data_IF_265882341133
#
_entry.id   IF_265882341133
#
_cell.length_a   1.000
_cell.length_b   1.000
_cell.length_c   1.000
_cell.angle_alpha   90.00
_cell.angle_beta   90.00
_cell.angle_gamma   90.00
#
_symmetry.space_group_name_H-M   'P 1'
#
loop_
_entity.id
_entity.type
_entity.pdbx_description
1 polymer ?
#
# COMPACT_ATOMS: atom_id res chain seq x y z
N UNK A 1 -42.22 -7.19 -40.38
CA UNK A 1 -42.60 -8.05 -39.94
C UNK A 1 -43.17 -8.38 -38.88
N UNK A 2 -44.43 -7.23 -38.49
CA UNK A 2 -45.31 -8.41 -38.51
C UNK A 2 -46.09 -9.50 -37.14
N UNK A 3 -46.80 -9.39 -36.36
CA UNK A 3 -47.90 -9.09 -35.80
C UNK A 3 -48.03 -8.83 -34.59
N UNK A 4 -48.92 -7.47 -33.84
CA UNK A 4 -50.36 -7.38 -34.15
C UNK A 4 -51.04 -7.89 -33.35
N UNK A 5 -52.02 -8.38 -32.56
CA UNK A 5 -53.27 -8.39 -32.03
C UNK A 5 -53.48 -7.73 -30.73
N UNK A 6 -54.37 -6.70 -30.56
CA UNK A 6 -55.69 -6.06 -30.08
C UNK A 6 -56.47 -7.47 -29.70
N UNK A 7 -57.28 -7.25 -28.30
CA UNK A 7 -58.49 -7.55 -28.92
C UNK A 7 -58.82 -6.89 -27.45
N UNK A 8 -60.03 -6.08 -27.40
CA UNK A 8 -60.67 -5.07 -26.28
C UNK A 8 -61.97 -6.03 -26.00
N UNK A 9 -62.66 -5.55 -25.00
CA UNK A 9 -64.06 -5.73 -24.57
C UNK A 9 -64.56 -5.80 -23.33
N UNK A 10 -65.18 -4.69 -22.77
CA UNK A 10 -66.81 -4.55 -22.31
C UNK A 10 -66.38 -4.79 -20.95
N UNK A 11 -66.84 -3.76 -20.15
CA UNK A 11 -67.73 -3.60 -19.35
C UNK A 11 -69.44 -3.78 -19.26
N UNK A 12 -70.06 -3.51 -18.40
CA UNK A 12 -70.08 -2.98 -16.96
C UNK A 12 -71.35 -3.98 -16.01
N UNK A 13 -71.06 -3.43 -14.46
CA UNK A 13 -72.33 -4.22 -13.97
C UNK A 13 -72.04 -3.10 -12.52
N UNK A 14 -72.80 -2.31 -12.32
CA UNK A 14 -73.11 -1.75 -11.06
C UNK A 14 -73.56 -2.57 -10.51
N UNK A 15 -73.41 -2.42 -8.91
CA UNK A 15 -74.42 -2.64 -7.95
C UNK A 15 -74.33 -2.43 -6.08
N UNK A 16 -74.92 -2.31 -5.03
CA UNK A 16 -75.19 -0.59 -4.46
C UNK A 16 -74.85 -1.58 -2.99
N UNK A 17 -74.23 -0.03 -2.26
CA UNK A 17 -73.87 -0.15 -1.06
C UNK A 17 -74.18 -1.05 0.16
N UNK A 18 -73.05 -1.36 0.75
CA UNK A 18 -72.95 -1.93 2.02
C UNK A 18 -71.77 -0.87 2.91
N UNK A 19 -72.41 -0.05 3.62
CA UNK A 19 -72.04 1.26 4.74
C UNK A 19 -71.39 0.21 5.67
N UNK A 20 -69.62 -0.09 5.48
CA UNK A 20 -68.55 -0.58 6.36
C UNK A 20 -68.06 0.14 6.95
N UNK A 21 -69.38 -0.15 8.81
CA UNK A 21 -68.30 1.12 9.69
C UNK A 21 -67.24 0.55 9.91
N UNK A 22 -66.37 2.12 9.52
CA UNK A 22 -65.11 2.27 9.56
C UNK A 22 -64.56 2.00 10.96
N UNK A 23 -63.95 1.24 11.01
CA UNK A 23 -63.79 0.95 12.50
C UNK A 23 -62.08 1.71 12.42
N UNK A 24 -62.39 2.75 13.53
CA UNK A 24 -60.81 3.65 13.87
C UNK A 24 -60.00 2.80 14.55
N UNK A 25 -59.21 2.25 14.03
CA UNK A 25 -58.09 1.73 14.27
C UNK A 25 -57.01 2.97 15.23
N UNK A 26 -57.11 3.31 16.08
CA UNK A 26 -56.27 3.79 17.49
C UNK A 26 -55.00 3.21 16.90
N UNK A 27 -53.93 3.76 16.36
CA UNK A 27 -52.76 3.77 16.54
C UNK A 27 -51.71 3.51 17.61
N UNK A 28 -51.70 1.76 18.07
CA UNK A 28 -51.14 1.63 19.55
C UNK A 28 -50.14 2.19 19.07
N UNK A 29 -49.69 2.95 20.45
CA UNK A 29 -48.66 4.12 20.85
C UNK A 29 -47.46 2.49 20.91
N UNK A 30 -46.62 2.02 19.91
CA UNK A 30 -45.50 1.81 20.42
C UNK A 30 -44.34 2.34 21.40
N UNK A 31 -44.86 1.53 22.66
CA UNK A 31 -44.07 2.30 23.54
C UNK A 31 -42.45 2.13 23.38
N UNK A 32 -41.78 2.70 23.12
CA UNK A 32 -39.97 2.56 22.90
C UNK A 32 -39.83 1.97 24.58
N UNK A 33 -39.45 0.87 24.85
CA UNK A 33 -39.01 0.52 25.91
C UNK A 33 -37.39 1.60 25.70
N UNK A 34 -37.47 2.48 26.80
CA UNK A 34 -36.20 2.86 27.42
C UNK A 34 -35.74 1.84 27.95
N UNK A 35 -34.64 1.03 27.51
CA UNK A 35 -33.56 -0.11 27.71
C UNK A 35 -33.33 0.58 29.34
N UNK A 36 -33.53 0.11 29.89
CA UNK A 36 -32.89 0.63 31.11
C UNK A 36 -31.27 0.95 31.18
N UNK A 37 -30.76 2.17 31.08
CA UNK A 37 -29.83 3.21 31.61
C UNK A 37 -29.59 2.47 32.52
N UNK A 38 -28.37 1.43 33.02
CA UNK A 38 -27.88 1.84 34.09
C UNK A 38 -26.89 2.60 34.07
N UNK A 39 -26.71 3.29 34.78
CA UNK A 39 -25.48 3.80 35.42
C UNK A 39 -24.70 3.23 35.57
N UNK A 40 -23.02 3.53 35.18
CA UNK A 40 -22.27 2.73 35.47
C UNK A 40 -21.54 3.42 37.04
N UNK A 41 -21.36 2.01 37.87
CA UNK A 41 -21.06 2.93 39.26
C UNK A 41 -19.41 3.30 39.16
N UNK A 42 -19.23 4.29 39.87
CA UNK A 42 -17.59 4.80 40.30
C UNK A 42 -16.97 3.84 39.92
N UNK A 43 -16.98 2.32 40.83
CA UNK A 43 -16.17 1.43 41.38
C UNK A 43 -15.66 0.90 39.63
N UNK A 44 -16.69 0.10 39.17
CA UNK A 44 -17.15 -0.41 37.69
C UNK A 44 -16.25 0.41 36.76
N UNK A 45 -16.39 2.19 37.07
CA UNK A 45 -15.55 2.63 35.68
C UNK A 45 -14.08 2.68 36.62
N UNK A 46 -13.64 2.38 37.28
CA UNK A 46 -12.01 2.34 37.71
C UNK A 46 -11.42 1.54 37.60
N UNK A 47 -12.17 -0.03 38.09
CA UNK A 47 -12.00 -1.02 37.15
C UNK A 47 -11.63 -1.44 35.76
N UNK A 48 -12.73 -0.70 35.45
CA UNK A 48 -12.87 -0.80 33.58
C UNK A 48 -11.34 -0.86 33.33
N UNK A 49 -11.23 0.90 33.59
CA UNK A 49 -9.98 1.72 33.41
C UNK A 49 -8.65 1.09 33.69
N UNK A 50 -8.41 0.75 35.09
CA UNK A 50 -7.21 0.04 35.16
C UNK A 50 -7.06 -1.47 34.72
N UNK A 51 -8.48 -2.20 33.89
CA UNK A 51 -7.58 -3.72 33.14
C UNK A 51 -7.66 -2.93 31.87
N UNK A 52 -8.02 -2.01 31.00
CA UNK A 52 -7.77 -1.32 29.99
C UNK A 52 -6.17 -0.77 29.89
N UNK A 53 -5.59 0.07 31.20
CA UNK A 53 -4.14 0.23 30.89
C UNK A 53 -3.26 -0.90 30.97
N UNK A 54 -4.12 -2.03 31.84
CA UNK A 54 -2.81 -3.31 31.74
C UNK A 54 -2.85 -4.07 30.71
N UNK A 55 -4.17 -3.87 29.73
CA UNK A 55 -3.83 -4.45 28.63
C UNK A 55 -3.15 -3.89 27.32
N UNK A 56 -3.52 -2.67 27.59
CA UNK A 56 -2.80 -1.41 26.68
C UNK A 56 -1.30 -1.15 26.50
N UNK A 57 -0.94 -1.39 28.08
CA UNK A 57 0.95 -1.63 28.25
C UNK A 57 1.56 -2.81 27.46
N UNK A 58 0.76 -3.87 27.22
CA UNK A 58 1.86 -4.92 26.65
C UNK A 58 1.15 -4.46 25.04
N UNK A 59 -0.30 -4.10 24.54
CA UNK A 59 -0.28 -4.13 23.48
C UNK A 59 0.12 -3.17 22.72
N UNK A 60 0.81 -2.27 23.18
CA UNK A 60 1.56 -0.99 22.12
C UNK A 60 3.22 -1.47 22.26
N UNK A 61 3.68 -2.18 23.02
CA UNK A 61 5.26 -2.69 22.27
C UNK A 61 5.05 -3.36 21.07
N UNK A 62 4.05 -4.62 20.90
CA UNK A 62 3.77 -5.25 20.06
C UNK A 62 3.72 -4.23 18.63
N UNK A 63 2.90 -3.41 18.84
CA UNK A 63 2.15 -2.57 17.33
C UNK A 63 3.56 -2.27 16.78
N UNK A 64 4.65 -1.83 17.76
CA UNK A 64 5.90 -1.08 17.37
C UNK A 64 6.14 -1.91 15.92
N UNK A 65 6.77 -3.44 16.95
CA UNK A 65 7.41 -4.26 16.33
C UNK A 65 6.96 -5.03 15.07
N UNK A 66 5.58 -5.09 14.75
CA UNK A 66 4.60 -5.26 13.48
C UNK A 66 4.97 -4.29 12.38
N UNK A 67 5.14 -3.06 12.89
CA UNK A 67 5.01 -1.45 11.52
C UNK A 67 6.54 -1.67 11.31
N UNK A 68 7.58 -1.97 12.06
CA UNK A 68 8.70 -1.71 11.72
C UNK A 68 9.34 -3.22 10.64
N UNK A 69 8.75 -4.30 11.15
CA UNK A 69 9.07 -5.74 10.11
C UNK A 69 8.08 -5.01 9.50
N UNK A 70 6.89 -4.95 8.88
CA UNK A 70 6.48 -4.62 7.56
C UNK A 70 7.55 -3.35 6.32
N UNK A 71 7.74 -2.25 7.50
CA UNK A 71 9.00 -1.67 6.59
C UNK A 71 10.19 -2.19 6.36
N UNK A 72 10.29 -3.32 6.81
CA UNK A 72 11.57 -4.18 6.78
C UNK A 72 11.42 -4.74 5.60
N UNK A 73 10.32 -5.60 5.55
CA UNK A 73 10.00 -6.47 4.16
C UNK A 73 9.78 -5.65 2.98
N UNK A 74 9.15 -4.25 2.89
CA UNK A 74 9.08 -3.62 1.99
C UNK A 74 10.54 -2.95 1.49
N UNK A 75 11.55 -2.42 2.59
CA UNK A 75 12.85 -2.13 1.93
C UNK A 75 13.67 -3.03 1.47
N UNK A 76 13.47 -4.72 2.01
CA UNK A 76 13.62 -5.92 1.08
C UNK A 76 13.86 -5.98 -0.35
N UNK A 77 12.30 -5.51 -0.11
CA UNK A 77 11.69 -5.50 -1.68
C UNK A 77 12.14 -4.70 -2.49
N UNK A 78 12.01 -2.93 -2.12
CA UNK A 78 12.07 -2.11 -2.91
C UNK A 78 14.16 -2.35 -3.13
N UNK A 79 14.38 -2.78 -2.35
CA UNK A 79 16.19 -3.20 -2.87
C UNK A 79 16.23 -4.06 -3.64
N UNK A 80 15.57 -5.41 -3.47
CA UNK A 80 15.76 -6.27 -4.60
C UNK A 80 15.23 -6.05 -6.27
N UNK A 81 13.79 -5.29 -5.85
CA UNK A 81 13.36 -4.59 -7.45
C UNK A 81 14.41 -3.39 -7.65
N UNK A 82 15.04 -2.67 -7.44
CA UNK A 82 16.04 -1.83 -7.77
C UNK A 82 17.44 -2.75 -8.28
N UNK A 83 17.83 -3.30 -7.60
CA UNK A 83 19.18 -4.42 -7.91
C UNK A 83 18.78 -5.32 -8.82
N UNK A 84 17.56 -5.74 -9.24
CA UNK A 84 17.04 -6.52 -10.20
C UNK A 84 17.02 -5.51 -11.77
N UNK A 85 16.77 -4.55 -11.72
CA UNK A 85 16.54 -3.42 -12.43
C UNK A 85 18.35 -3.12 -13.30
N UNK A 86 18.78 -2.87 -12.02
CA UNK A 86 20.38 -2.55 -12.47
C UNK A 86 20.79 -4.02 -13.54
N UNK A 87 20.80 -4.81 -12.62
CA UNK A 87 20.82 -6.51 -13.47
C UNK A 87 20.46 -6.81 -14.72
N UNK A 88 19.61 -6.55 -14.83
CA UNK A 88 18.85 -6.42 -16.29
C UNK A 88 19.66 -5.28 -17.15
N UNK A 89 20.48 -4.10 -16.77
CA UNK A 89 20.56 -3.28 -17.07
C UNK A 89 21.46 -3.82 -18.10
N UNK A 90 22.59 -4.17 -16.96
CA UNK A 90 23.82 -4.80 -17.11
C UNK A 90 24.08 -5.90 -18.33
N UNK A 91 23.02 -6.86 -17.89
CA UNK A 91 23.03 -7.44 -18.93
C UNK A 91 22.46 -7.33 -20.25
N UNK A 92 21.88 -6.62 -20.50
CA UNK A 92 21.47 -5.35 -21.83
C UNK A 92 22.75 -4.93 -22.25
N UNK A 93 23.19 -4.24 -21.29
CA UNK A 93 24.99 -3.47 -21.94
C UNK A 93 25.63 -4.50 -22.28
N UNK A 94 26.01 -5.85 -21.69
CA UNK A 94 27.08 -6.85 -21.86
C UNK A 94 26.71 -7.87 -23.38
N UNK A 95 25.10 -7.59 -23.71
CA UNK A 95 24.74 -7.77 -24.51
C UNK A 95 24.89 -7.29 -26.36
N UNK A 96 25.64 -6.08 -25.73
CA UNK A 96 25.66 -4.61 -26.94
C UNK A 96 24.65 -3.95 -27.52
N UNK A 97 23.49 -4.29 -26.40
CA UNK A 97 21.70 -3.72 -26.94
C UNK A 97 22.27 -2.37 -26.98
N UNK A 98 22.69 -1.77 -25.39
CA UNK A 98 23.18 -0.85 -24.88
C UNK A 98 24.72 -0.12 -25.42
N UNK A 99 24.52 0.95 -25.99
CA UNK A 99 26.38 1.58 -25.95
C UNK A 99 26.29 2.15 -24.52
N UNK A 100 27.23 1.86 -23.43
CA UNK A 100 27.49 2.30 -22.48
C UNK A 100 29.26 3.17 -22.49
N UNK A 101 29.65 3.62 -21.55
CA UNK A 101 30.99 4.22 -21.47
C UNK A 101 31.37 3.22 -20.99
N UNK A 102 32.64 3.37 -21.37
CA UNK A 102 34.29 2.49 -20.77
C UNK A 102 33.99 2.70 -19.69
N UNK A 103 33.72 3.20 -19.05
CA UNK A 103 34.66 3.84 -17.48
C UNK A 103 32.64 3.24 -16.94
N UNK A 104 31.83 2.66 -17.10
CA UNK A 104 30.81 2.86 -16.57
C UNK A 104 30.47 1.20 -16.43
N UNK A 105 31.54 0.21 -16.92
CA UNK A 105 31.71 -1.28 -16.44
C UNK A 105 30.18 -1.73 -17.38
N UNK A 106 29.12 -1.10 -17.81
CA UNK A 106 28.13 -1.62 -18.14
C UNK A 106 26.88 -1.22 -17.16
N UNK A 107 27.26 -0.74 -16.32
CA UNK A 107 25.96 -0.43 -15.53
C UNK A 107 25.59 1.15 -15.45
N UNK A 108 24.19 1.37 -15.15
CA UNK A 108 23.33 2.53 -15.51
C UNK A 108 24.48 4.02 -14.90
N UNK A 109 24.31 4.94 -15.13
CA UNK A 109 24.87 6.27 -14.82
C UNK A 109 23.86 6.74 -13.05
N UNK A 110 22.86 6.51 -13.60
CA UNK A 110 22.15 6.96 -12.63
C UNK A 110 20.70 5.92 -12.05
N UNK A 111 20.31 6.16 -11.44
CA UNK A 111 18.90 5.35 -10.84
C UNK A 111 17.66 6.03 -11.89
N UNK A 112 17.63 7.16 -12.64
CA UNK A 112 16.57 7.86 -13.38
C UNK A 112 16.74 7.48 -14.79
N UNK A 113 17.75 6.66 -15.43
CA UNK A 113 17.97 6.00 -16.66
C UNK A 113 17.56 5.25 -16.47
N UNK A 114 17.39 4.31 -15.47
CA UNK A 114 16.43 2.68 -15.72
C UNK A 114 14.86 3.01 -15.84
N UNK A 115 14.41 4.15 -15.07
CA UNK A 115 13.17 4.61 -15.03
C UNK A 115 13.09 5.56 -16.46
N UNK A 116 13.64 6.33 -17.06
CA UNK A 116 13.49 7.09 -18.11
C UNK A 116 13.52 5.77 -19.13
N UNK A 117 14.06 5.25 -19.03
CA UNK A 117 14.65 3.86 -20.24
C UNK A 117 15.87 4.24 -21.48
N UNK A 118 16.24 2.99 -22.14
CA UNK A 118 17.14 3.56 -22.99
C UNK A 118 17.01 3.02 -23.97
N UNK A 119 17.29 3.87 -25.50
CA UNK A 119 16.71 3.20 -26.64
C UNK A 119 17.78 1.85 -27.12
N UNK A 120 17.07 0.58 -27.49
CA UNK A 120 17.42 -0.41 -27.72
C UNK A 120 16.89 -0.69 -29.32
N UNK A 121 17.69 -0.77 -29.98
CA UNK A 121 17.10 -1.20 -31.35
C UNK A 121 16.04 -0.23 -31.91
N UNK A 122 16.02 0.91 -32.13
CA UNK A 122 15.01 1.91 -32.19
C UNK A 122 13.71 2.10 -31.10
N UNK A 123 13.57 0.82 -30.24
CA UNK A 123 12.37 1.18 -28.83
C UNK A 123 12.92 1.65 -27.56
N UNK A 124 12.49 2.15 -27.05
CA UNK A 124 12.63 2.55 -25.53
C UNK A 124 12.23 1.16 -24.46
N UNK A 125 13.36 0.81 -23.97
CA UNK A 125 12.99 -0.27 -23.19
C UNK A 125 13.23 0.45 -21.54
N UNK A 126 12.35 0.22 -20.81
CA UNK A 126 12.58 0.39 -19.43
C UNK A 126 12.90 -0.03 -18.27
N UNK A 127 13.38 -0.46 -17.83
CA UNK A 127 14.20 -0.87 -16.81
C UNK A 127 13.33 -1.11 -15.09
N UNK A 128 12.88 -0.02 -14.99
CA UNK A 128 12.34 0.40 -13.50
C UNK A 128 10.78 1.33 -13.84
N UNK A 129 9.62 0.87 -12.83
CA UNK A 129 8.49 1.79 -13.37
C UNK A 129 8.54 2.83 -12.76
N UNK A 130 9.59 2.85 -11.39
CA UNK A 130 9.73 4.36 -11.02
C UNK A 130 10.71 3.98 -9.75
N UNK A 131 11.34 5.32 -9.22
CA UNK A 131 12.19 4.74 -8.07
C UNK A 131 11.56 4.62 -6.66
N UNK A 132 11.39 3.93 -6.10
CA UNK A 132 10.61 3.58 -4.35
C UNK A 132 11.09 4.75 -4.26
N UNK A 133 10.20 4.51 -2.96
CA UNK A 133 10.37 5.54 -1.64
C UNK A 133 10.92 5.04 -0.10
N UNK A 134 12.16 5.07 0.20
CA UNK A 134 12.70 4.66 1.27
C UNK A 134 11.82 4.49 2.58
N UNK A 135 11.04 3.00 3.21
CA UNK A 135 10.25 3.24 4.13
C UNK A 135 10.70 3.50 5.47
N UNK A 136 12.25 3.64 5.51
CA UNK A 136 12.63 3.81 6.63
C UNK A 136 12.59 5.50 7.04
N UNK A 137 13.52 6.32 5.82
CA UNK A 137 13.49 7.51 5.84
C UNK A 137 12.50 8.16 5.67
N UNK A 138 11.14 7.72 4.61
CA UNK A 138 10.34 8.67 3.94
C UNK A 138 10.56 9.25 2.60
N UNK A 139 11.49 9.40 2.24
CA UNK A 139 12.53 10.21 1.13
C UNK A 139 12.92 8.95 0.06
N UNK A 140 12.71 9.46 -1.37
CA UNK A 140 13.89 8.86 -2.31
C UNK A 140 15.38 9.36 -2.43
N UNK A 141 15.80 8.88 -1.43
CA UNK A 141 17.02 9.29 -1.09
C UNK A 141 18.21 7.98 -0.68
N UNK A 142 18.33 7.33 -1.88
CA UNK A 142 18.83 6.24 -1.79
C UNK A 142 20.57 6.53 -1.93
N UNK A 143 21.49 5.76 -1.40
CA UNK A 143 22.58 5.84 -1.41
C UNK A 143 22.93 4.97 -2.60
N UNK A 144 24.14 5.48 -3.22
CA UNK A 144 24.10 4.28 -4.54
C UNK A 144 25.82 4.04 -4.23
N UNK A 145 26.22 3.30 -4.74
CA UNK A 145 27.39 2.81 -5.13
C UNK A 145 27.98 2.74 -6.34
N UNK A 146 29.25 3.06 -6.34
CA UNK A 146 30.23 2.27 -7.62
C UNK A 146 30.52 1.30 -7.41
N UNK A 147 31.09 0.54 -8.85
CA UNK A 147 31.77 -0.40 -8.65
C UNK A 147 32.51 -0.49 -8.52
N UNK A 148 33.36 0.58 -8.60
CA UNK A 148 35.30 0.92 -8.12
C UNK A 148 35.13 1.58 -6.73
N UNK A 149 34.36 1.48 -5.97
CA UNK A 149 33.98 2.31 -4.67
C UNK A 149 34.40 0.87 -3.50
N UNK A 150 34.99 1.47 -2.62
CA UNK A 150 35.32 0.38 -1.58
C UNK A 150 34.10 -0.13 -1.14
N UNK A 151 34.18 -1.74 -0.85
CA UNK A 151 32.71 -1.73 0.42
C UNK A 151 32.31 -1.29 1.46
N UNK A 152 33.10 -0.57 2.31
CA UNK A 152 33.01 0.63 3.14
C UNK A 152 32.60 1.43 3.09
N UNK A 153 32.81 2.42 1.48
CA UNK A 153 32.48 3.52 1.30
C UNK A 153 31.16 4.23 1.64
N UNK A 154 31.11 5.06 2.42
CA UNK A 154 29.93 5.92 2.61
C UNK A 154 29.24 6.87 1.23
N UNK A 155 30.33 7.26 0.43
CA UNK A 155 30.69 8.05 -0.52
C UNK A 155 30.10 7.67 -1.85
N UNK A 156 29.48 7.87 -2.83
CA UNK A 156 28.88 7.65 -4.00
C UNK A 156 30.48 8.50 -4.80
N UNK A 157 31.24 7.54 -5.90
CA UNK A 157 32.25 7.47 -6.87
C UNK A 157 31.63 8.31 -8.30
N UNK A 158 30.53 8.40 -8.48
CA UNK A 158 29.78 9.15 -9.34
C UNK A 158 29.55 8.56 -10.65
N UNK A 159 30.40 7.26 -11.20
CA UNK A 159 30.78 6.88 -12.47
C UNK A 159 29.73 5.82 -12.89
N UNK A 160 29.41 5.23 -11.76
CA UNK A 160 28.34 4.21 -12.28
C UNK A 160 27.21 4.21 -10.97
N UNK A 161 26.11 3.26 -11.10
CA UNK A 161 25.19 2.31 -10.28
C UNK A 161 25.69 1.15 -9.98
N UNK A 162 26.31 0.72 -9.08
CA UNK A 162 26.57 -0.81 -9.24
C UNK A 162 25.36 -1.43 -7.75
N UNK A 163 25.41 -0.56 -6.88
CA UNK A 163 24.59 -1.30 -5.90
C UNK A 163 23.68 0.35 -5.20
N UNK A 164 22.98 -0.20 -4.20
CA UNK A 164 21.95 0.76 -3.52
C UNK A 164 21.84 0.10 -2.36
N UNK A 165 21.64 0.97 -1.37
CA UNK A 165 21.16 1.06 -0.05
C UNK A 165 20.16 2.29 0.34
N UNK A 166 19.88 1.65 1.54
CA UNK A 166 19.23 2.75 2.64
C UNK A 166 19.99 3.44 3.23
N UNK A 167 19.39 5.16 2.81
CA UNK A 167 20.49 6.33 3.71
C UNK A 167 19.62 6.24 5.29
N UNK A 168 19.09 5.42 6.25
CA UNK A 168 18.56 5.04 7.19
C UNK A 168 19.80 4.85 7.98
N UNK A 169 20.21 5.86 8.65
CA UNK A 169 21.31 5.26 10.20
C UNK A 169 20.37 4.61 11.34
N UNK A 170 19.09 3.80 11.37
CA UNK A 170 18.65 3.23 12.16
C UNK A 170 19.50 1.35 12.13
N UNK A 171 18.98 0.98 13.15
CA UNK A 171 19.07 -0.59 13.31
C UNK A 171 17.66 -1.63 12.66
N UNK A 172 18.02 -2.63 12.32
CA UNK A 172 17.13 -3.26 12.16
C UNK A 172 16.46 -4.39 12.99
N UNK A 173 15.36 -4.92 13.34
CA UNK A 173 15.45 -6.26 14.14
C UNK A 173 16.11 -7.47 14.17
N UNK A 174 17.12 -7.36 12.73
CA UNK A 174 18.17 -8.50 13.03
C UNK A 174 19.67 -7.86 13.69
N UNK A 175 19.64 -6.71 14.31
CA UNK A 175 20.55 -5.96 14.93
C UNK A 175 21.72 -5.50 13.65
N UNK A 176 21.34 -5.74 12.20
CA UNK A 176 22.18 -5.44 11.06
C UNK A 176 21.70 -3.62 10.85
N UNK A 177 22.71 -2.97 10.01
CA UNK A 177 22.15 -1.17 9.62
C UNK A 177 21.54 -1.04 8.69
N UNK A 178 20.56 -0.58 8.53
CA UNK A 178 19.75 -0.55 7.26
C UNK A 178 20.77 0.14 5.98
N UNK A 179 22.15 0.68 6.55
CA UNK A 179 23.10 1.65 5.25
C UNK A 179 23.92 -0.45 4.77
N UNK A 180 23.58 -1.01 5.50
CA UNK A 180 24.47 -2.76 4.81
C UNK A 180 23.67 -3.44 4.44
N UNK A 181 21.96 -3.33 4.34
CA UNK A 181 21.24 -3.90 3.56
C UNK A 181 21.31 -4.31 1.86
#
# INVERSE_FOLDING_TARGET
>A
MDCCCMVAGRGPASQPGASVVRAEQRPQGRRRSLGNAHGLTLVELIVTIAILGILASVAYPIARFQIQRQKEQELRHDLWEMRGAIDKYKDAADRGAIQTAVDSFGYPPDLDTLVNGVDIQGKKVKFLRRIPTDPMTGKQDWVLRSMQDDPDSDSWGGQNVFDVHSNSQGTGLDGTKYSTW
#
